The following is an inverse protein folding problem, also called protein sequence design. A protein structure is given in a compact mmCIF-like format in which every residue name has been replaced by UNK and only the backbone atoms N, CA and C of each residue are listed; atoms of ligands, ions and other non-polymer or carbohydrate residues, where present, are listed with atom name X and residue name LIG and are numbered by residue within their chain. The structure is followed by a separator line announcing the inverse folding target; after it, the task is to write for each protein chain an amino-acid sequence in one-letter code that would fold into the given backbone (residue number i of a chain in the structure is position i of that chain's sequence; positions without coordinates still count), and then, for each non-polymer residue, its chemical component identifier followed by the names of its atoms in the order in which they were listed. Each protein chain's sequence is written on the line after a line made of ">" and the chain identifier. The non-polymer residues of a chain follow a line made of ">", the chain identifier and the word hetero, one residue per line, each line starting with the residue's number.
data_IF_621607860408
#
_entry.id   IF_621607860408
#
_cell.length_a   1.000
_cell.length_b   1.000
_cell.length_c   1.000
_cell.angle_alpha   90.00
_cell.angle_beta   90.00
_cell.angle_gamma   90.00
#
_symmetry.space_group_name_H-M   'P 1'
#
loop_
_entity.id
_entity.type
_entity.pdbx_description
1 polymer ?
#
# COMPACT_ATOMS: atom_id res chain seq x y z
N UNK A 1 11.48 71.27 -19.28
CA UNK A 1 10.67 69.69 -20.07
C UNK A 1 11.60 68.84 -19.39
N UNK A 2 10.89 67.73 -18.09
CA UNK A 2 11.94 66.61 -17.41
C UNK A 2 12.24 65.85 -18.17
N UNK A 3 13.15 65.16 -18.36
CA UNK A 3 13.74 63.77 -18.76
C UNK A 3 12.87 62.51 -18.21
N UNK A 4 12.09 61.95 -18.44
CA UNK A 4 11.76 60.45 -17.87
C UNK A 4 13.18 59.61 -17.64
N UNK A 5 13.88 59.40 -17.08
CA UNK A 5 14.30 58.13 -16.71
C UNK A 5 13.46 56.92 -16.37
N UNK A 6 14.16 55.65 -17.38
CA UNK A 6 12.87 54.79 -17.38
C UNK A 6 13.61 54.11 -16.26
N UNK A 7 12.44 53.45 -15.39
CA UNK A 7 13.41 52.48 -14.34
C UNK A 7 13.73 51.37 -15.61
N UNK A 8 14.98 50.72 -15.12
CA UNK A 8 15.43 49.11 -15.67
C UNK A 8 14.64 48.16 -14.62
N UNK A 9 13.68 47.62 -14.68
CA UNK A 9 13.28 46.37 -13.98
C UNK A 9 13.90 45.91 -14.09
N UNK A 10 14.80 45.36 -13.42
CA UNK A 10 15.76 44.25 -12.92
C UNK A 10 15.07 42.69 -12.97
N UNK A 11 14.76 42.26 -14.38
CA UNK A 11 14.40 41.16 -14.37
C UNK A 11 14.77 40.05 -13.63
N UNK A 12 14.60 39.56 -12.32
CA UNK A 12 14.62 38.43 -11.25
C UNK A 12 14.48 37.62 -12.21
N UNK A 13 15.53 36.49 -12.77
CA UNK A 13 15.49 35.15 -13.39
C UNK A 13 14.80 34.42 -12.22
N UNK A 14 13.28 34.30 -13.15
CA UNK A 14 12.65 33.41 -12.71
C UNK A 14 13.03 31.95 -13.18
N UNK A 15 13.71 31.16 -12.64
CA UNK A 15 14.21 29.57 -12.33
C UNK A 15 12.72 29.05 -13.12
N UNK A 16 12.74 28.53 -13.87
CA UNK A 16 11.63 27.85 -14.14
C UNK A 16 11.55 26.25 -12.99
N UNK A 17 10.10 26.46 -12.86
CA UNK A 17 9.45 24.86 -12.16
C UNK A 17 10.35 23.65 -12.23
N UNK A 18 10.55 22.78 -11.14
CA UNK A 18 11.14 21.36 -11.13
C UNK A 18 9.73 20.47 -11.32
N UNK A 19 8.55 21.08 -11.04
CA UNK A 19 7.38 20.37 -11.26
C UNK A 19 6.69 20.47 -12.44
N UNK A 20 6.01 19.18 -13.00
CA UNK A 20 5.30 19.51 -13.98
C UNK A 20 3.71 19.91 -13.94
N UNK A 21 3.10 21.04 -15.18
CA UNK A 21 2.06 21.48 -14.71
C UNK A 21 1.01 20.53 -14.65
N UNK A 22 0.01 20.51 -13.83
CA UNK A 22 -1.08 19.86 -13.57
C UNK A 22 -2.05 19.96 -14.49
N UNK A 23 -2.13 18.88 -15.28
CA UNK A 23 -2.72 18.63 -16.40
C UNK A 23 -3.91 17.28 -16.49
N UNK A 24 -4.31 17.18 -17.51
CA UNK A 24 -4.91 15.63 -17.42
C UNK A 24 -3.57 14.47 -17.42
N UNK A 25 -2.49 15.04 -17.87
CA UNK A 25 -1.67 13.68 -17.92
C UNK A 25 -0.82 13.52 -16.79
N UNK A 26 -0.70 14.75 -16.11
CA UNK A 26 -0.61 15.02 -14.63
C UNK A 26 -1.02 13.64 -13.82
N UNK A 27 -2.41 13.78 -13.59
CA UNK A 27 -2.68 12.84 -12.92
C UNK A 27 -3.19 11.29 -13.42
N UNK A 28 -3.01 11.31 -14.70
CA UNK A 28 -3.51 9.69 -15.67
C UNK A 28 -1.91 9.49 -14.91
N UNK A 29 -0.85 9.78 -15.21
CA UNK A 29 0.48 9.36 -15.17
C UNK A 29 0.95 9.19 -13.58
N UNK A 30 0.46 10.11 -13.08
CA UNK A 30 0.02 9.83 -11.25
C UNK A 30 -0.66 8.28 -10.99
N UNK A 31 -1.81 8.57 -11.56
CA UNK A 31 -2.52 6.75 -11.45
C UNK A 31 -1.69 5.90 -11.56
N UNK A 32 -1.30 5.97 -12.52
CA UNK A 32 -0.28 4.73 -13.29
C UNK A 32 0.77 4.50 -12.35
N UNK A 33 1.70 5.44 -11.82
CA UNK A 33 2.59 5.23 -10.85
C UNK A 33 2.27 5.06 -9.59
N UNK A 34 1.23 5.16 -9.13
CA UNK A 34 0.48 4.59 -7.70
C UNK A 34 -0.26 3.29 -7.95
N UNK A 35 -0.45 2.77 -8.90
CA UNK A 35 -0.69 1.15 -9.18
C UNK A 35 0.65 0.45 -9.99
N UNK A 36 1.61 1.01 -10.05
CA UNK A 36 2.95 0.11 -10.64
C UNK A 36 3.58 -0.03 -9.07
N UNK A 37 3.43 1.11 -8.19
CA UNK A 37 3.99 1.11 -7.32
C UNK A 37 3.88 -0.34 -5.92
N UNK A 38 2.52 -0.70 -5.85
CA UNK A 38 2.06 -1.45 -5.73
C UNK A 38 2.35 -2.92 -5.77
N UNK A 39 2.41 -2.73 -7.25
CA UNK A 39 2.22 -4.17 -8.35
C UNK A 39 3.52 -5.01 -8.46
N UNK A 40 4.29 -3.56 -8.59
CA UNK A 40 5.52 -4.02 -8.66
C UNK A 40 6.96 -4.37 -7.54
N UNK A 41 6.19 -3.91 -6.21
CA UNK A 41 6.98 -3.87 -4.98
C UNK A 41 6.15 -5.59 -4.54
N UNK A 42 4.97 -5.92 -5.06
CA UNK A 42 4.57 -7.45 -4.50
C UNK A 42 5.22 -8.16 -5.73
N UNK A 43 5.96 -7.92 -7.02
CA UNK A 43 6.27 -8.96 -7.93
C UNK A 43 7.90 -9.35 -7.44
N UNK A 44 8.38 -7.86 -6.98
CA UNK A 44 9.50 -8.64 -6.37
C UNK A 44 9.97 -8.87 -5.46
N UNK A 45 9.00 -8.40 -4.62
CA UNK A 45 9.29 -9.20 -2.77
C UNK A 45 8.80 -10.76 -3.47
N UNK A 46 7.19 -11.04 -3.69
CA UNK A 46 6.73 -12.53 -3.68
C UNK A 46 7.07 -13.08 -4.70
N UNK A 47 7.02 -12.26 -6.19
CA UNK A 47 7.08 -12.99 -7.53
C UNK A 47 8.24 -13.51 -7.65
N UNK A 48 9.81 -12.77 -7.13
CA UNK A 48 10.82 -13.33 -7.35
C UNK A 48 11.61 -13.75 -6.31
N UNK A 49 10.61 -13.80 -4.92
CA UNK A 49 11.25 -14.69 -3.79
C UNK A 49 12.60 -13.84 -2.78
N UNK A 50 12.90 -12.54 -3.48
CA UNK A 50 13.94 -12.08 -2.96
C UNK A 50 13.29 -11.79 -1.75
N UNK A 51 12.88 -11.74 -0.92
CA UNK A 51 11.92 -10.83 0.27
C UNK A 51 11.79 -9.57 0.78
N UNK A 52 11.39 -9.39 1.40
CA UNK A 52 10.97 -7.93 1.80
C UNK A 52 12.02 -7.17 2.33
N UNK A 53 13.01 -7.59 3.10
CA UNK A 53 13.67 -6.98 3.13
C UNK A 53 15.05 -6.50 2.30
N UNK A 54 15.47 -7.39 1.67
CA UNK A 54 16.70 -7.24 0.73
C UNK A 54 15.61 -6.69 -0.80
N UNK A 55 14.69 -6.89 -0.85
CA UNK A 55 13.43 -6.02 -1.71
C UNK A 55 13.74 -4.13 -1.16
N UNK A 56 13.21 -3.75 -0.43
CA UNK A 56 13.19 -2.84 0.67
C UNK A 56 14.97 -1.81 0.48
N UNK A 57 15.92 -2.63 0.98
CA UNK A 57 17.17 -2.31 0.58
C UNK A 57 17.32 -1.57 -0.55
N UNK A 58 17.24 -2.76 -1.36
CA UNK A 58 17.89 -2.39 -2.97
C UNK A 58 16.77 -0.93 -3.86
N UNK A 59 15.76 -0.64 -3.23
CA UNK A 59 14.67 0.22 -3.60
C UNK A 59 15.08 1.37 -3.10
N UNK A 60 15.68 1.25 -1.48
CA UNK A 60 16.48 2.13 -0.80
C UNK A 60 17.41 2.78 -1.41
N UNK A 61 18.09 2.19 -2.14
CA UNK A 61 19.25 2.73 -2.81
C UNK A 61 19.45 3.03 -3.60
N UNK A 62 18.38 2.80 -5.15
CA UNK A 62 17.60 3.22 -6.09
C UNK A 62 17.13 4.12 -5.45
N UNK A 63 16.35 5.09 -4.74
CA UNK A 63 15.30 5.75 -4.20
C UNK A 63 16.75 7.10 -4.31
N UNK A 64 17.40 6.87 -3.55
CA UNK A 64 18.56 7.73 -3.25
C UNK A 64 19.25 8.28 -4.30
N UNK A 65 19.21 7.09 -4.92
CA UNK A 65 20.43 7.61 -6.41
C UNK A 65 19.60 8.54 -7.37
N UNK A 66 18.11 7.86 -7.37
CA UNK A 66 16.59 8.80 -8.37
C UNK A 66 16.44 10.42 -7.19
N UNK A 67 16.65 10.15 -6.09
CA UNK A 67 16.12 11.60 -5.97
C UNK A 67 17.17 12.06 -5.71
N UNK A 68 18.35 11.81 -5.69
CA UNK A 68 19.94 12.93 -5.60
C UNK A 68 19.94 13.35 -6.95
N UNK A 69 19.76 12.52 -8.25
CA UNK A 69 20.00 13.06 -9.65
C UNK A 69 18.54 14.11 -9.90
N UNK A 70 17.53 14.07 -9.20
CA UNK A 70 16.13 14.93 -9.19
C UNK A 70 16.91 16.08 -8.97
N UNK A 71 17.22 16.64 -7.14
CA UNK A 71 17.52 17.17 -6.30
C UNK A 71 18.58 18.48 -6.94
N UNK A 72 19.93 17.42 -8.09
CA UNK A 72 21.01 18.28 -8.84
C UNK A 72 19.95 19.06 -10.14
N UNK A 73 19.06 18.64 -10.32
CA UNK A 73 19.09 18.90 -11.53
C UNK A 73 18.19 20.51 -11.69
N UNK A 74 18.31 21.82 -12.26
CA UNK A 74 18.02 22.42 -12.11
C UNK A 74 16.87 23.27 -12.65
N UNK A 75 16.01 22.22 -13.83
CA UNK A 75 14.93 22.06 -14.54
C UNK A 75 14.02 20.58 -14.71
N UNK A 76 12.94 20.97 -14.44
CA UNK A 76 12.14 19.87 -14.71
C UNK A 76 12.66 19.38 -16.26
N UNK A 77 12.66 17.61 -16.03
CA UNK A 77 12.85 16.56 -16.70
C UNK A 77 11.77 15.52 -16.67
N UNK A 78 10.98 15.44 -17.39
CA UNK A 78 9.69 14.86 -17.60
C UNK A 78 10.23 13.03 -16.87
N UNK A 79 11.37 12.44 -17.50
CA UNK A 79 11.68 11.36 -17.07
C UNK A 79 12.15 10.90 -16.14
N UNK A 80 13.10 12.09 -15.40
CA UNK A 80 13.81 11.94 -13.97
C UNK A 80 12.73 11.82 -13.22
N UNK A 81 11.88 13.16 -13.01
CA UNK A 81 10.34 13.42 -12.01
C UNK A 81 9.68 11.96 -11.87
N UNK A 82 9.30 11.16 -13.43
CA UNK A 82 8.34 9.99 -13.27
C UNK A 82 9.24 9.22 -12.52
N UNK A 83 10.75 9.17 -13.31
CA UNK A 83 10.92 8.04 -12.19
C UNK A 83 11.07 7.94 -10.81
N UNK A 84 11.29 9.19 -10.62
CA UNK A 84 11.66 9.71 -8.77
C UNK A 84 10.03 9.15 -8.68
N UNK A 85 9.10 9.67 -9.19
CA UNK A 85 7.64 9.03 -8.50
C UNK A 85 7.44 7.82 -8.50
N UNK A 86 8.21 6.70 -9.89
CA UNK A 86 8.01 5.35 -9.82
C UNK A 86 8.55 5.19 -8.40
N UNK A 87 9.29 4.97 -8.47
CA UNK A 87 10.67 4.46 -7.61
C UNK A 87 9.80 5.13 -6.01
N UNK A 88 9.78 6.20 -5.42
CA UNK A 88 8.76 6.56 -4.46
C UNK A 88 7.55 6.13 -4.26
N UNK A 89 6.69 5.36 -5.65
CA UNK A 89 5.88 4.42 -5.29
C UNK A 89 6.13 3.11 -4.69
N UNK A 90 7.09 2.67 -5.30
CA UNK A 90 7.26 1.11 -4.81
C UNK A 90 8.61 1.14 -3.47
N UNK A 91 9.00 2.44 -3.12
CA UNK A 91 9.50 2.58 -1.59
C UNK A 91 8.53 2.90 -0.63
N UNK A 92 7.86 3.36 -0.88
CA UNK A 92 6.29 3.65 -0.18
C UNK A 92 5.56 2.71 0.48
N UNK A 93 5.23 1.74 -0.75
CA UNK A 93 4.77 0.14 -0.28
C UNK A 93 5.19 -0.22 0.54
N UNK A 94 6.69 -0.80 0.18
CA UNK A 94 7.91 -1.46 0.78
C UNK A 94 8.04 -1.18 2.53
N UNK A 95 7.93 0.06 2.47
CA UNK A 95 7.61 1.07 4.16
C UNK A 95 6.76 0.38 4.91
N UNK A 96 5.19 0.40 4.58
CA UNK A 96 4.38 0.28 4.82
C UNK A 96 4.42 -1.28 5.11
N UNK A 97 4.47 -1.66 4.40
CA UNK A 97 4.65 -3.37 4.50
C UNK A 97 5.57 -4.11 5.09
N UNK A 98 6.68 -3.17 5.31
CA UNK A 98 8.02 -3.60 6.80
C UNK A 98 7.09 -3.57 8.08
N UNK A 99 6.78 -2.13 7.96
CA UNK A 99 5.85 -1.81 9.57
C UNK A 99 4.66 -3.05 9.54
N UNK A 100 3.69 -3.63 8.35
CA UNK A 100 2.36 -4.05 9.22
C UNK A 100 2.85 -5.69 8.78
N UNK A 101 3.72 -6.14 8.04
CA UNK A 101 4.01 -7.41 7.43
C UNK A 101 4.81 -8.10 8.44
N UNK A 102 6.13 -7.77 8.37
CA UNK A 102 7.26 -7.97 9.46
C UNK A 102 7.38 -7.46 10.72
N UNK A 103 6.77 -6.15 10.78
CA UNK A 103 7.08 -6.05 12.50
C UNK A 103 5.48 -6.00 12.92
N UNK A 104 4.65 -6.31 12.39
CA UNK A 104 3.29 -6.76 12.70
C UNK A 104 2.44 -5.76 13.63
N UNK A 105 2.89 -4.74 12.92
CA UNK A 105 2.02 -3.59 13.71
C UNK A 105 0.47 -3.13 12.59
N UNK A 106 -0.36 -2.86 13.46
CA UNK A 106 -1.98 -2.60 13.07
C UNK A 106 -1.73 -1.82 12.09
N UNK A 107 -2.09 -1.91 11.13
CA UNK A 107 -2.69 -0.95 9.82
C UNK A 107 -3.29 0.22 10.07
N UNK A 108 -3.91 0.17 11.14
CA UNK A 108 -5.01 1.26 11.45
C UNK A 108 -3.63 2.16 12.18
N UNK A 109 -3.38 1.92 13.01
CA UNK A 109 -2.06 2.91 13.57
C UNK A 109 -0.74 2.82 12.56
N UNK A 110 -0.61 2.53 11.86
CA UNK A 110 0.56 2.47 10.86
C UNK A 110 -0.26 4.08 9.61
N UNK A 111 -1.43 3.66 9.45
CA UNK A 111 -1.86 5.01 9.24
C UNK A 111 -2.52 6.12 9.48
N UNK A 112 -2.45 5.60 11.19
CA UNK A 112 -2.67 7.04 11.91
C UNK A 112 -1.29 7.88 11.88
N UNK A 113 0.09 7.16 12.16
CA UNK A 113 1.08 7.50 12.17
C UNK A 113 1.47 8.41 11.02
N UNK A 114 1.61 7.86 9.77
CA UNK A 114 1.66 8.64 8.65
C UNK A 114 0.67 9.46 8.58
N UNK A 115 -0.40 9.42 8.87
CA UNK A 115 -1.14 10.50 8.91
C UNK A 115 -0.30 12.04 9.67
N UNK A 116 -0.27 11.66 10.77
CA UNK A 116 0.58 12.69 11.85
C UNK A 116 1.46 12.95 11.03
N UNK A 117 2.49 12.16 10.38
CA UNK A 117 3.66 12.17 9.59
C UNK A 117 3.84 13.39 8.53
N UNK A 118 2.73 13.15 7.90
CA UNK A 118 2.13 14.16 6.51
C UNK A 118 1.88 15.18 7.17
N UNK A 119 0.65 15.34 8.27
CA UNK A 119 0.72 16.75 8.80
C UNK A 119 1.73 17.78 9.76
N UNK A 120 2.75 16.97 10.28
CA UNK A 120 3.77 17.74 10.79
C UNK A 120 4.52 18.09 9.46
N UNK A 121 4.59 17.51 7.92
CA UNK A 121 5.73 17.50 7.28
C UNK A 121 5.02 18.87 6.55
N UNK A 122 3.64 18.79 6.20
CA UNK A 122 3.07 20.02 6.19
C UNK A 122 3.26 20.99 7.03
N UNK A 123 3.05 20.84 8.25
CA UNK A 123 3.06 22.06 8.89
C UNK A 123 4.36 22.78 9.19
N UNK A 124 5.58 22.28 9.18
CA UNK A 124 7.33 22.18 9.27
C UNK A 124 7.18 23.28 7.88
N UNK A 125 7.09 22.52 6.87
CA UNK A 125 6.76 23.36 5.85
C UNK A 125 6.37 24.41 5.52
N UNK A 126 5.13 24.42 5.93
CA UNK A 126 4.02 25.77 5.66
C UNK A 126 4.60 26.46 6.86
N UNK A 127 5.30 26.74 8.45
CA UNK A 127 6.08 27.19 8.89
C UNK A 127 7.17 27.95 8.41
N UNK A 128 8.16 27.35 7.45
CA UNK A 128 9.16 27.58 7.22
C UNK A 128 9.13 28.45 6.01
N UNK A 129 7.90 28.24 4.83
CA UNK A 129 8.20 28.72 3.67
C UNK A 129 6.94 29.54 3.34
N UNK A 130 6.00 29.36 4.29
CA UNK A 130 5.18 30.20 4.42
C UNK A 130 3.84 29.62 2.87
N UNK A 131 4.02 28.55 2.51
CA UNK A 131 3.49 28.11 0.85
C UNK A 131 3.60 26.78 1.11
N UNK A 132 2.39 26.14 0.36
CA UNK A 132 2.28 24.60 0.34
C UNK A 132 2.31 24.69 -0.98
N UNK A 133 2.66 25.35 -2.07
CA UNK A 133 2.08 25.64 -3.49
C UNK A 133 3.47 25.25 -4.29
N UNK A 134 2.81 23.79 -5.22
CA UNK A 134 3.52 22.80 -5.69
C UNK A 134 4.13 24.09 -7.28
N UNK A 135 3.81 25.32 -7.68
CA UNK A 135 4.40 26.33 -8.09
C UNK A 135 5.45 27.06 -8.30
N UNK A 136 5.82 26.94 -6.53
CA UNK A 136 7.00 27.44 -6.24
C UNK A 136 7.89 26.53 -5.39
N UNK A 137 8.10 25.69 -6.19
CA UNK A 137 9.04 24.65 -5.95
C UNK A 137 10.19 24.85 -6.35
N UNK A 138 11.44 25.86 -6.32
CA UNK A 138 12.23 26.60 -7.09
C UNK A 138 13.79 26.56 -6.04
N UNK A 139 14.00 26.24 -4.56
CA UNK A 139 14.55 26.10 -3.30
C UNK A 139 15.05 24.78 -3.17
N UNK A 140 16.20 24.50 -3.01
CA UNK A 140 16.00 22.61 -2.71
C UNK A 140 15.17 22.73 -1.08
N UNK A 141 15.60 23.77 -0.24
CA UNK A 141 14.15 23.15 1.09
C UNK A 141 13.05 23.37 0.55
N UNK A 142 12.23 23.73 -0.48
CA UNK A 142 10.94 23.32 -0.85
C UNK A 142 10.87 22.09 -1.52
N UNK A 143 11.79 21.76 -2.61
CA UNK A 143 11.95 20.30 -3.37
C UNK A 143 12.14 19.49 -2.31
N UNK A 144 12.91 19.60 -1.13
CA UNK A 144 13.40 18.38 0.00
C UNK A 144 11.57 18.33 0.49
N UNK A 145 11.00 19.47 1.03
CA UNK A 145 9.70 18.95 1.46
C UNK A 145 8.58 18.29 0.55
N UNK A 146 8.85 18.67 -0.21
CA UNK A 146 7.80 18.44 -1.13
C UNK A 146 8.03 16.84 -1.54
N UNK A 147 9.64 16.30 -1.94
CA UNK A 147 9.58 15.04 -2.01
C UNK A 147 9.33 14.01 -0.63
N UNK A 148 9.63 14.98 0.06
CA UNK A 148 9.42 14.29 1.33
C UNK A 148 7.71 14.05 1.88
N UNK A 149 6.87 15.08 1.66
CA UNK A 149 5.28 14.58 1.65
C UNK A 149 4.86 13.92 0.82
N UNK A 150 5.74 13.73 -0.50
CA UNK A 150 5.14 12.96 -1.24
C UNK A 150 5.48 11.26 -1.02
N UNK A 151 6.83 10.80 -0.49
CA UNK A 151 7.28 9.65 0.15
C UNK A 151 5.88 9.87 1.28
N UNK A 152 5.86 10.30 2.09
CA UNK A 152 5.05 10.43 3.47
C UNK A 152 3.42 9.62 3.07
N UNK A 153 2.71 10.64 1.42
CA UNK A 153 1.82 10.71 1.26
C UNK A 153 1.52 9.05 0.57
N UNK A 154 3.01 8.23 0.25
CA UNK A 154 2.92 7.08 -0.53
C UNK A 154 2.81 5.62 0.53
N UNK A 155 3.48 5.98 1.55
CA UNK A 155 3.45 5.26 2.51
C UNK A 155 1.94 5.50 3.23
N UNK A 156 1.33 6.28 3.62
CA UNK A 156 -0.08 6.74 4.15
C UNK A 156 -0.94 5.88 3.26
N UNK A 157 -1.17 6.53 2.01
CA UNK A 157 -2.23 5.56 0.83
C UNK A 157 -2.11 4.34 0.47
N UNK A 158 -1.03 3.57 1.33
CA UNK A 158 -0.58 2.16 0.71
C UNK A 158 -1.28 1.49 2.22
N UNK A 159 -1.14 1.78 3.25
CA UNK A 159 -1.65 1.57 4.45
C UNK A 159 -3.24 1.29 4.56
N UNK A 160 -3.73 3.25 4.35
CA UNK A 160 -4.45 3.40 4.43
C UNK A 160 -5.68 2.54 3.33
N UNK A 161 -5.27 2.21 2.20
CA UNK A 161 -5.58 1.51 1.23
C UNK A 161 -5.97 -0.17 1.80
N UNK A 162 -5.02 -0.66 2.39
CA UNK A 162 -4.83 -2.09 2.81
C UNK A 162 -5.94 -2.28 4.41
N UNK A 163 -6.00 -0.92 5.03
CA UNK A 163 -7.05 -0.67 6.20
C UNK A 163 -8.01 -0.82 5.45
N UNK A 164 -8.62 0.06 4.28
CA UNK A 164 -9.94 -0.06 3.73
C UNK A 164 -10.37 -1.37 3.93
N UNK A 165 -9.68 -2.83 3.07
CA UNK A 165 -9.91 -3.80 2.61
C UNK A 165 -9.97 -4.54 4.37
N UNK A 166 -8.92 -4.10 4.64
CA UNK A 166 -8.58 -5.45 5.81
C UNK A 166 -10.67 -4.74 6.84
N UNK A 167 -10.78 -3.66 7.07
CA UNK A 167 -12.30 -3.32 7.87
C UNK A 167 -13.28 -3.70 7.45
N UNK A 168 -12.99 -3.28 5.83
CA UNK A 168 -14.90 -3.25 5.47
C UNK A 168 -14.70 -5.09 4.77
N UNK A 169 -13.37 -5.75 4.30
CA UNK A 169 -14.02 -7.14 3.87
C UNK A 169 -14.37 -6.83 1.95
N UNK A 170 -13.85 -5.33 1.84
CA UNK A 170 -14.84 -5.29 0.31
C UNK A 170 -13.42 -5.93 -0.81
N UNK A 171 -13.59 -6.52 -1.44
CA UNK A 171 -12.68 -7.14 -2.67
C UNK A 171 -12.08 -5.87 -3.14
N UNK A 172 -11.02 -5.45 -3.44
CA UNK A 172 -10.11 -4.54 -3.82
C UNK A 172 -10.93 -3.64 -5.57
N UNK A 173 -11.38 -4.31 -6.35
CA UNK A 173 -12.45 -3.00 -6.78
C UNK A 173 -13.30 -3.05 -6.61
N UNK A 174 -14.10 -2.96 -5.46
CA UNK A 174 -14.98 -2.33 -4.79
C UNK A 174 -14.56 -1.38 -3.95
N UNK A 175 -13.47 -1.51 -3.45
CA UNK A 175 -12.77 -0.70 -2.65
C UNK A 175 -11.61 0.54 -3.58
N UNK A 176 -12.14 0.41 -4.73
CA UNK A 176 -11.52 1.44 -5.30
C UNK A 176 -12.78 2.33 -5.48
N UNK A 177 -13.96 2.56 -5.63
CA UNK A 177 -15.30 3.42 -5.33
C UNK A 177 -14.96 4.50 -4.34
N UNK A 178 -15.08 4.18 -3.08
CA UNK A 178 -14.38 4.85 -2.15
C UNK A 178 -13.18 6.10 -2.46
N UNK A 179 -12.06 6.00 -2.58
CA UNK A 179 -10.89 7.05 -3.27
C UNK A 179 -11.76 8.12 -4.65
N UNK A 180 -12.08 6.99 -5.43
CA UNK A 180 -12.91 7.56 -6.38
C UNK A 180 -13.35 8.90 -6.19
N UNK A 181 -14.87 8.45 -5.28
CA UNK A 181 -15.34 9.58 -4.58
C UNK A 181 -15.64 10.53 -3.85
N UNK A 182 -14.19 10.14 -3.07
CA UNK A 182 -13.75 11.08 -2.65
C UNK A 182 -12.78 12.16 -3.54
N UNK A 183 -12.19 11.54 -4.25
CA UNK A 183 -10.90 12.95 -5.47
C UNK A 183 -12.44 13.99 -5.68
N UNK A 184 -13.76 12.56 -6.30
CA UNK A 184 -14.96 14.08 -7.08
C UNK A 184 -15.49 14.98 -6.08
N UNK A 185 -15.59 14.18 -4.89
CA UNK A 185 -15.95 15.28 -4.18
C UNK A 185 -14.96 16.40 -3.45
N UNK A 186 -13.20 15.85 -4.10
CA UNK A 186 -12.90 17.38 -4.15
C UNK A 186 -12.45 17.69 -4.76
N UNK A 187 -13.35 17.67 -6.10
CA UNK A 187 -13.02 18.55 -7.59
C UNK A 187 -14.34 18.85 -7.37
N UNK A 188 -15.31 18.82 -7.19
CA UNK A 188 -16.51 19.40 -6.68
C UNK A 188 -16.23 20.65 -5.86
N UNK A 189 -15.59 20.33 -4.74
CA UNK A 189 -15.45 21.06 -3.51
C UNK A 189 -14.59 22.45 -4.34
N UNK A 190 -13.20 22.10 -4.85
CA UNK A 190 -12.56 22.91 -5.89
C UNK A 190 -13.43 23.98 -6.85
N UNK A 191 -14.53 23.14 -7.63
CA UNK A 191 -15.10 23.56 -8.64
C UNK A 191 -16.14 24.73 -8.04
N UNK A 192 -16.34 24.99 -6.71
CA UNK A 192 -17.09 26.13 -6.03
C UNK A 192 -16.32 26.67 -5.55
N UNK A 193 -15.02 26.81 -5.48
CA UNK A 193 -14.00 27.85 -4.83
C UNK A 193 -13.51 27.72 -3.50
N UNK A 194 -13.28 26.27 -3.35
CA UNK A 194 -12.80 25.85 -2.43
C UNK A 194 -11.18 26.01 -2.29
N UNK A 195 -10.49 25.87 -1.15
CA UNK A 195 -8.91 26.41 -1.50
C UNK A 195 -8.66 25.44 -2.64
N UNK A 196 -7.44 25.74 -3.80
CA UNK A 196 -7.14 25.13 -4.79
C UNK A 196 -5.75 24.07 -3.86
N UNK A 197 -4.63 24.56 -3.28
CA UNK A 197 -3.69 23.74 -2.92
C UNK A 197 -3.84 22.61 -1.93
N UNK A 198 -5.11 23.24 -1.12
CA UNK A 198 -5.94 22.03 0.02
C UNK A 198 -6.28 21.05 -1.19
N UNK A 199 -6.85 21.70 -1.73
CA UNK A 199 -7.72 20.71 -3.03
C UNK A 199 -6.86 19.76 -3.79
N UNK A 200 -6.02 20.23 -4.33
CA UNK A 200 -4.86 19.88 -4.93
C UNK A 200 -3.93 18.58 -3.82
N UNK A 201 -3.60 18.89 -2.56
CA UNK A 201 -2.79 18.02 -1.97
C UNK A 201 -4.07 16.87 -1.08
N UNK A 202 -4.98 16.73 -1.14
CA UNK A 202 -6.32 16.06 -0.94
C UNK A 202 -6.33 15.06 -1.84
N UNK A 203 -6.51 15.46 -3.10
CA UNK A 203 -6.64 14.53 -4.56
C UNK A 203 -5.27 13.78 -4.56
N UNK A 204 -4.42 14.18 -4.67
CA UNK A 204 -3.10 13.88 -4.71
C UNK A 204 -2.45 12.78 -3.50
N UNK A 205 -3.63 13.07 -2.40
CA UNK A 205 -3.12 11.85 -1.54
C UNK A 205 -4.09 10.63 -1.69
N UNK A 206 -5.44 10.88 -1.91
CA UNK A 206 -6.20 10.33 -2.10
C UNK A 206 -5.99 9.55 -3.50
N UNK A 207 -5.44 9.74 -4.77
CA UNK A 207 -4.71 8.81 -5.74
C UNK A 207 -3.97 7.37 -5.22
N UNK A 208 -3.31 7.68 -4.60
CA UNK A 208 -2.28 6.52 -3.96
C UNK A 208 -3.90 5.34 -3.14
N UNK A 209 -4.17 5.61 -2.39
CA UNK A 209 -5.04 4.28 -2.06
C UNK A 209 -6.24 3.98 -3.25
N UNK A 210 -6.56 4.47 -3.89
CA UNK A 210 -7.15 4.82 -5.56
C UNK A 210 -5.75 3.51 -6.23
N UNK A 211 -4.73 3.98 -6.63
CA UNK A 211 -3.45 3.05 -7.13
C UNK A 211 -3.45 1.78 -6.38
N UNK A 212 -3.39 1.58 -5.23
CA UNK A 212 -3.09 0.72 -4.49
C UNK A 212 -4.30 -0.22 -4.56
N UNK A 213 -5.48 0.37 -4.59
CA UNK A 213 -6.47 -0.90 -4.58
C UNK A 213 -6.83 -1.40 -6.53
N UNK A 214 -6.63 -0.14 -7.05
CA UNK A 214 -6.20 -0.83 -8.57
C UNK A 214 -5.31 -1.81 -9.02
N UNK A 215 -4.44 -1.65 -8.47
CA UNK A 215 -3.22 -2.75 -7.97
C UNK A 215 -3.66 -4.02 -7.64
N UNK A 216 -3.40 -4.21 -6.30
CA UNK A 216 -4.44 -5.38 -6.31
C UNK A 216 -5.76 -6.10 -6.78
N UNK A 217 -6.45 -5.50 -7.02
CA UNK A 217 -7.65 -5.72 -7.97
C UNK A 217 -7.48 -5.82 -9.59
N UNK A 218 -6.37 -5.60 -10.03
CA UNK A 218 -5.51 -6.55 -11.28
C UNK A 218 -5.10 -7.46 -11.11
N UNK A 219 -3.79 -7.77 -10.22
CA UNK A 219 -2.98 -8.42 -9.94
C UNK A 219 -3.35 -9.57 -8.98
N UNK A 220 -4.21 -9.11 -8.16
CA UNK A 220 -4.91 -10.99 -7.47
C UNK A 220 -5.75 -11.62 -8.16
N UNK A 221 -5.78 -12.99 -7.45
CA UNK A 221 -6.69 -13.98 -8.31
C UNK A 221 -7.98 -13.63 -8.21
N UNK A 222 -8.92 -14.09 -9.40
CA UNK A 222 -10.40 -14.24 -8.96
C UNK A 222 -10.91 -14.84 -7.81
N UNK A 223 -9.82 -15.57 -7.08
CA UNK A 223 -10.87 -16.28 -5.74
C UNK A 223 -10.71 -14.93 -4.46
N UNK A 224 -9.46 -14.09 -4.52
CA UNK A 224 -9.43 -13.10 -4.05
C UNK A 224 -9.85 -11.44 -4.32
N UNK A 225 -11.45 -11.88 -5.63
CA UNK A 225 -12.04 -10.67 -6.19
C UNK A 225 -11.28 -9.80 -7.15
N UNK A 226 -9.73 -10.31 -7.34
CA UNK A 226 -9.27 -9.80 -8.23
C UNK A 226 -9.13 -10.03 -9.76
N UNK A 227 -8.59 -9.59 -10.81
CA UNK A 227 -8.67 -10.40 -12.49
C UNK A 227 -7.79 -11.40 -12.78
N UNK A 228 -6.75 -11.61 -11.55
CA UNK A 228 -6.38 -13.17 -11.96
C UNK A 228 -4.97 -12.35 -12.73
N UNK A 229 -4.38 -11.36 -13.17
CA UNK A 229 -3.38 -10.92 -14.35
C UNK A 229 -2.16 -11.25 -13.62
N UNK A 230 -2.33 -11.28 -12.18
CA UNK A 230 -0.90 -11.47 -12.13
C UNK A 230 0.28 -10.07 -11.45
N UNK A 231 0.78 -10.03 -10.10
CA UNK A 231 1.44 -8.86 -10.10
C UNK A 231 2.87 -8.25 -11.37
N UNK A 232 3.25 -9.49 -11.95
CA UNK A 232 4.24 -8.80 -13.02
C UNK A 232 3.68 -8.68 -14.59
N UNK A 233 2.72 -9.12 -14.46
CA UNK A 233 2.03 -8.80 -15.93
C UNK A 233 1.70 -7.44 -15.83
N UNK A 234 0.90 -7.64 -14.55
CA UNK A 234 0.21 -5.73 -14.30
C UNK A 234 1.05 -4.75 -13.84
N UNK A 235 2.23 -5.29 -13.49
CA UNK A 235 3.54 -4.06 -13.46
C UNK A 235 4.13 -3.32 -15.10
N UNK A 236 4.37 -4.45 -15.85
CA UNK A 236 5.23 -4.53 -17.23
C UNK A 236 3.97 -3.65 -18.12
N UNK A 237 2.25 -3.69 -17.52
CA UNK A 237 1.64 -3.15 -18.85
C UNK A 237 1.58 -1.47 -18.36
N UNK A 238 1.73 -1.56 -16.85
CA UNK A 238 1.42 0.21 -16.44
C UNK A 238 2.65 0.69 -16.61
N UNK A 239 3.76 0.30 -16.33
CA UNK A 239 5.32 0.48 -16.85
C UNK A 239 5.34 0.67 -18.17
N UNK A 240 4.50 -0.07 -18.95
CA UNK A 240 4.74 0.62 -20.59
C UNK A 240 3.94 2.39 -21.02
N UNK A 241 2.56 1.92 -19.98
CA UNK A 241 1.97 2.78 -20.31
C UNK A 241 2.44 4.19 -19.50
N UNK A 242 3.16 4.19 -19.28
CA UNK A 242 4.07 5.02 -17.86
C UNK A 242 5.00 5.92 -19.22
N UNK A 243 5.51 4.68 -19.47
CA UNK A 243 6.70 4.91 -20.21
C UNK A 243 6.34 6.07 -21.60
N UNK A 244 5.24 5.30 -22.54
CA UNK A 244 4.52 5.78 -23.54
C UNK A 244 4.63 7.07 -22.98
N UNK A 245 3.82 7.60 -21.83
CA UNK A 245 3.01 8.84 -21.17
C UNK A 245 3.86 9.54 -21.35
N UNK A 246 5.09 9.13 -20.89
CA UNK A 246 6.39 10.16 -20.48
C UNK A 246 7.21 10.50 -22.14
N UNK A 247 6.80 9.28 -23.09
CA UNK A 247 7.93 9.87 -24.34
C UNK A 247 6.91 10.79 -24.57
N UNK A 248 5.49 10.72 -24.58
CA UNK A 248 4.74 11.54 -25.62
C UNK A 248 4.52 13.34 -24.50
N UNK A 249 5.15 13.02 -23.37
CA UNK A 249 4.93 14.55 -22.73
C UNK A 249 6.19 15.10 -23.04
N UNK A 250 7.97 14.12 -23.07
CA UNK A 250 9.31 14.12 -23.65
C UNK A 250 9.30 15.00 -24.94
N UNK A 251 8.55 14.80 -25.78
CA UNK A 251 7.96 15.37 -26.91
C UNK A 251 7.40 16.39 -27.38
N UNK A 252 6.04 16.46 -26.55
CA UNK A 252 5.28 17.61 -26.76
C UNK A 252 5.29 18.95 -25.67
N UNK A 253 6.21 18.66 -24.89
CA UNK A 253 6.32 19.46 -23.73
C UNK A 253 4.87 19.92 -23.11
N UNK A 254 3.98 19.56 -23.41
CA UNK A 254 2.48 19.94 -22.90
C UNK A 254 2.00 19.70 -20.98
N UNK A 255 3.24 19.72 -20.51
CA UNK A 255 3.69 19.49 -19.18
C UNK A 255 5.00 20.52 -18.58
N UNK A 256 5.17 21.40 -19.85
CA UNK A 256 6.13 22.67 -19.36
C UNK A 256 6.12 23.93 -18.94
N UNK A 257 5.70 24.14 -17.90
CA UNK A 257 5.28 25.80 -17.39
C UNK A 257 6.26 26.39 -17.92
N UNK A 258 5.53 27.32 -19.47
CA UNK A 258 6.54 28.42 -19.89
C UNK A 258 6.37 29.77 -19.25
N UNK A 259 7.65 30.41 -19.59
CA UNK A 259 7.19 31.95 -18.55
C UNK A 259 6.56 32.63 -18.85
N UNK A 260 5.60 32.34 -20.13
CA UNK A 260 4.31 33.49 -20.88
C UNK A 260 3.45 32.96 -20.26
N UNK A 261 3.03 32.02 -19.61
CA UNK A 261 2.05 31.05 -18.59
C UNK A 261 0.88 32.40 -17.52
N UNK A 262 1.91 33.39 -17.16
CA UNK A 262 1.51 34.14 -16.27
C UNK A 262 0.52 34.91 -16.68
N UNK A 263 0.34 35.48 -18.40
CA UNK A 263 -0.79 36.19 -18.50
C UNK A 263 -2.22 35.05 -18.47
N UNK A 264 -2.52 33.94 -18.34
CA UNK A 264 -3.26 33.04 -18.34
C UNK A 264 -3.52 32.77 -16.49
N UNK A 265 -3.51 33.75 -15.71
CA UNK A 265 -4.19 33.42 -14.56
C UNK A 265 -5.68 33.23 -14.41
N UNK A 266 -5.80 32.18 -14.17
CA UNK A 266 -7.44 32.21 -13.89
C UNK A 266 -7.97 33.34 -13.21
N UNK A 267 -8.89 33.90 -13.37
CA UNK A 267 -9.45 35.21 -12.69
C UNK A 267 -9.76 34.88 -11.60
N UNK A 268 -9.48 35.16 -10.20
CA UNK A 268 -10.03 34.73 -8.82
C UNK A 268 -11.12 34.32 -8.80
N UNK A 269 -11.32 32.94 -8.78
CA UNK A 269 -12.47 32.83 -8.40
C UNK A 269 -13.01 32.88 -7.27
N UNK A 270 -14.48 33.35 -6.73
CA UNK A 270 -14.93 33.33 -5.42
C UNK A 270 -14.36 32.38 -4.08
N UNK A 271 -13.21 32.81 -3.64
CA UNK A 271 -12.80 32.13 -2.54
C UNK A 271 -13.82 31.87 -1.55
N UNK A 272 -14.07 30.85 -1.38
CA UNK A 272 -15.29 30.22 -0.30
C UNK A 272 -14.31 30.93 1.16
N UNK A 273 -15.29 31.21 2.06
CA UNK A 273 -14.89 30.99 3.17
C UNK A 273 -13.70 29.96 4.42
N UNK A 274 -12.94 30.18 4.90
CA UNK A 274 -12.03 29.31 5.28
C UNK A 274 -13.18 28.42 6.03
N UNK A 275 -14.42 29.03 6.85
CA UNK A 275 -15.11 28.43 7.79
C UNK A 275 -16.48 27.23 6.40
N UNK A 276 -16.43 27.97 5.80
CA UNK A 276 -17.42 27.12 4.56
C UNK A 276 -16.55 25.97 4.29
N UNK A 277 -14.89 26.13 3.89
CA UNK A 277 -13.86 24.91 3.25
C UNK A 277 -14.08 23.85 4.20
N UNK A 278 -13.52 24.02 5.60
CA UNK A 278 -13.78 23.56 6.79
C UNK A 278 -14.94 22.32 7.26
N UNK A 279 -16.16 23.89 7.03
CA UNK A 279 -17.22 22.38 6.92
C UNK A 279 -17.96 21.78 5.80
N UNK A 280 -17.38 22.02 4.85
CA UNK A 280 -17.06 20.95 3.46
C UNK A 280 -16.95 19.59 3.51
N UNK A 281 -15.29 20.03 4.37
CA UNK A 281 -14.74 18.82 4.08
C UNK A 281 -14.67 17.76 5.55
N UNK A 282 -15.58 18.57 6.64
CA UNK A 282 -16.03 17.78 7.81
C UNK A 282 -17.10 16.93 7.49
N UNK A 283 -18.46 17.85 6.55
CA UNK A 283 -19.23 16.75 6.14
C UNK A 283 -18.79 15.12 5.21
N UNK A 284 -17.51 15.99 3.98
CA UNK A 284 -17.03 14.87 3.47
C UNK A 284 -16.54 13.42 4.23
N UNK A 285 -15.50 14.13 5.36
CA UNK A 285 -14.88 13.12 5.76
C UNK A 285 -15.90 12.18 7.23
N UNK A 286 -16.86 13.04 7.64
CA UNK A 286 -17.76 12.43 8.62
C UNK A 286 -18.46 11.51 7.74
N UNK A 287 -19.21 11.71 6.85
CA UNK A 287 -19.71 11.07 5.28
C UNK A 287 -19.08 9.62 5.38
N UNK A 288 -17.40 9.45 4.98
CA UNK A 288 -16.37 8.64 4.69
C UNK A 288 -16.29 7.75 5.65
N UNK A 289 -16.07 8.75 7.09
CA UNK A 289 -16.33 7.65 8.16
C UNK A 289 -17.78 6.85 8.64
N UNK A 290 -18.72 7.80 8.52
CA UNK A 290 -19.96 7.12 8.55
C UNK A 290 -20.20 5.19 7.72
N UNK A 291 -19.29 6.12 6.42
CA UNK A 291 -19.51 4.96 5.69
C UNK A 291 -18.69 3.74 5.91
N UNK A 292 -17.65 3.63 6.78
CA UNK A 292 -16.55 2.70 6.87
C UNK A 292 -16.99 2.16 8.13
N UNK A 293 -17.92 2.73 8.92
CA UNK A 293 -18.09 2.51 10.16
C UNK A 293 -19.23 0.99 10.12
N UNK A 294 -20.43 1.86 9.08
CA UNK A 294 -21.21 0.87 8.22
C UNK A 294 -20.64 -0.50 7.69
N UNK A 295 -20.01 -0.28 6.95
CA UNK A 295 -19.34 -1.44 6.27
C UNK A 295 -18.47 -2.40 7.29
N UNK A 296 -17.91 -1.79 8.05
CA UNK A 296 -17.18 -2.24 9.20
C UNK A 296 -18.39 -3.11 9.97
N UNK A 297 -19.36 -2.97 10.16
CA UNK A 297 -20.38 -3.33 11.42
C UNK A 297 -21.14 -4.56 10.60
N UNK A 298 -21.34 -4.85 8.61
CA UNK A 298 -21.43 -6.07 8.05
C UNK A 298 -20.82 -6.87 8.63
N UNK A 299 -21.79 -8.23 8.35
CA UNK A 299 -20.41 -9.89 8.16
C UNK A 299 -19.61 -9.54 7.12
N UNK A 300 -18.34 -9.83 7.76
CA UNK A 300 -17.07 -9.97 6.63
C UNK A 300 -16.06 -10.48 7.41
N UNK A 301 -15.30 -11.32 6.25
CA UNK A 301 -14.24 -12.05 7.18
C UNK A 301 -13.14 -11.61 6.89
N UNK A 302 -12.43 -10.89 8.24
CA UNK A 302 -11.09 -10.28 8.26
C UNK A 302 -10.04 -10.51 7.10
N UNK A 303 -9.93 -9.62 6.09
CA UNK A 303 -9.35 -9.76 5.20
C UNK A 303 -7.55 -8.83 5.64
N UNK A 304 -7.13 -9.54 6.85
CA UNK A 304 -5.99 -9.25 7.40
C UNK A 304 -5.43 -10.11 8.94
N UNK A 305 -5.96 -11.22 8.22
CA UNK A 305 -5.44 -12.35 9.02
C UNK A 305 -5.00 -13.38 8.01
N UNK A 306 -3.73 -12.92 8.28
CA UNK A 306 -3.05 -14.51 7.32
C UNK A 306 -4.01 -15.68 6.60
N UNK A 307 -4.22 -15.72 5.32
CA UNK A 307 -4.66 -16.93 4.51
C UNK A 307 -3.32 -16.94 3.91
N UNK A 308 -2.34 -17.85 3.83
CA UNK A 308 -1.53 -18.80 3.20
C UNK A 308 -3.04 -19.78 3.01
N UNK A 309 -3.26 -19.96 1.60
CA UNK A 309 -3.43 -21.45 0.94
C UNK A 309 -5.44 -21.08 0.67
N UNK A 310 -5.79 -20.56 0.26
CA UNK A 310 -7.23 -20.39 -0.06
C UNK A 310 -8.12 -19.97 -0.27
N UNK A 311 -9.87 -20.45 -0.36
CA UNK A 311 -10.89 -19.38 0.10
C UNK A 311 -11.49 -19.64 1.13
N UNK A 312 -12.40 -18.58 1.72
CA UNK A 312 -12.41 -19.09 3.27
C UNK A 312 -13.52 -20.23 3.41
N UNK A 313 -13.33 -20.80 4.04
CA UNK A 313 -14.08 -22.40 3.80
C UNK A 313 -14.33 -21.86 5.39
N UNK A 314 -15.66 -21.57 5.39
CA UNK A 314 -16.66 -21.18 7.13
C UNK A 314 -16.54 -22.28 7.60
N UNK A 315 -15.34 -22.34 8.93
CA UNK A 315 -15.20 -23.40 9.85
C UNK A 315 -15.38 -25.19 9.14
N UNK A 316 -14.67 -25.17 8.20
CA UNK A 316 -15.08 -26.37 7.46
C UNK A 316 -14.26 -27.35 8.61
N UNK A 317 -14.94 -27.62 9.74
CA UNK A 317 -14.47 -29.34 10.69
C UNK A 317 -14.14 -30.41 9.31
N UNK A 318 -13.29 -31.15 9.81
CA UNK A 318 -12.92 -32.41 9.43
C UNK A 318 -13.81 -32.91 9.74
N UNK A 319 -14.51 -34.07 8.81
CA UNK A 319 -15.49 -34.81 9.54
C UNK A 319 -14.47 -36.08 10.29
N UNK A 320 -15.04 -36.74 11.42
CA UNK A 320 -14.02 -37.54 12.04
C UNK A 320 -13.73 -39.09 11.47
N UNK A 321 -12.41 -38.90 11.41
CA UNK A 321 -11.96 -39.99 9.84
C UNK A 321 -11.42 -39.75 8.36
N UNK A 322 -11.83 -38.26 8.07
CA UNK A 322 -11.54 -37.54 6.83
C UNK A 322 -10.28 -37.56 6.29
N UNK A 323 -9.29 -37.55 7.36
CA UNK A 323 -8.08 -37.19 7.00
C UNK A 323 -7.50 -39.06 6.83
N UNK A 324 -8.18 -39.96 7.33
CA UNK A 324 -7.62 -41.40 7.42
C UNK A 324 -8.31 -41.57 5.84
N UNK A 325 -9.33 -41.03 5.29
CA UNK A 325 -9.55 -42.06 3.87
C UNK A 325 -9.44 -41.37 2.68
N UNK A 326 -8.61 -39.88 3.00
CA UNK A 326 -7.88 -39.07 2.00
C UNK A 326 -6.74 -39.10 1.48
N UNK A 327 -5.72 -38.88 3.13
CA UNK A 327 -4.38 -39.35 2.65
C UNK A 327 -3.26 -40.73 3.15
N UNK A 328 -2.35 -41.25 2.46
CA UNK A 328 -2.13 -42.42 3.52
C UNK A 328 -1.48 -42.45 4.76
N UNK A 329 -1.88 -44.03 5.86
CA UNK A 329 -1.94 -43.77 6.18
C UNK A 329 -0.43 -43.56 7.02
N UNK A 330 0.15 -44.06 6.47
CA UNK A 330 1.89 -43.33 7.06
C UNK A 330 2.31 -42.17 6.77
N UNK A 331 2.05 -41.23 6.49
CA UNK A 331 2.09 -39.92 6.22
C UNK A 331 1.20 -39.00 7.41
N UNK A 332 0.07 -39.71 8.17
CA UNK A 332 -0.81 -39.47 9.00
C UNK A 332 0.18 -39.81 10.42
N UNK A 333 0.30 -40.88 10.05
CA UNK A 333 1.37 -41.39 11.32
C UNK A 333 2.80 -40.83 12.12
N UNK A 334 3.06 -40.50 10.99
CA UNK A 334 4.32 -39.03 10.96
C UNK A 334 3.82 -38.31 11.59
N UNK A 335 2.77 -37.47 11.13
CA UNK A 335 2.28 -36.37 11.30
C UNK A 335 1.82 -36.03 12.67
N UNK A 336 1.32 -37.09 12.80
CA UNK A 336 0.74 -37.71 14.55
C UNK A 336 1.97 -37.78 15.75
N UNK A 337 2.87 -38.45 15.37
CA UNK A 337 3.74 -38.39 16.22
C UNK A 337 4.71 -37.36 16.63
N UNK A 338 4.65 -36.44 15.45
CA UNK A 338 5.67 -35.42 15.91
C UNK A 338 4.62 -34.33 16.59
N UNK A 339 3.41 -34.22 16.56
CA UNK A 339 1.84 -33.63 17.39
C UNK A 339 2.28 -34.17 18.21
N UNK A 340 2.45 -35.60 18.90
CA UNK A 340 1.80 -35.98 19.78
C UNK A 340 3.39 -35.87 21.07
N UNK A 341 5.01 -35.40 20.14
CA UNK A 341 5.96 -35.90 20.83
C UNK A 341 5.63 -33.80 21.26
N UNK A 342 5.26 -33.27 20.52
CA UNK A 342 5.16 -31.99 20.76
C UNK A 342 4.07 -31.61 22.07
N UNK A 343 3.12 -32.12 21.78
CA UNK A 343 2.50 -32.14 23.31
C UNK A 343 3.04 -32.92 24.22
N UNK A 344 3.98 -33.92 24.42
CA UNK A 344 4.28 -34.18 25.36
C UNK A 344 5.45 -33.41 26.24
N UNK A 345 6.75 -32.72 24.75
CA UNK A 345 6.94 -31.35 25.39
C UNK A 345 6.08 -30.24 25.85
N UNK A 346 5.05 -29.65 25.80
CA UNK A 346 4.52 -28.70 26.13
C UNK A 346 3.93 -29.29 27.48
N UNK A 347 3.22 -30.08 27.75
CA UNK A 347 3.17 -30.76 29.21
C UNK A 347 4.04 -30.79 29.93
N UNK A 348 5.45 -31.02 29.63
CA UNK A 348 6.43 -31.24 30.40
C UNK A 348 6.72 -29.90 31.15
N UNK A 349 6.50 -28.83 29.97
CA UNK A 349 7.40 -27.18 30.43
C UNK A 349 8.54 -27.36 29.37
N UNK A 350 8.66 -28.09 28.68
CA UNK A 350 9.98 -28.32 27.51
C UNK A 350 9.43 -27.20 26.44
N UNK A 351 9.59 -25.85 26.77
CA UNK A 351 9.17 -24.83 25.77
C UNK A 351 10.19 -24.89 24.13
N UNK A 352 11.49 -25.20 24.84
CA UNK A 352 12.64 -25.06 23.79
C UNK A 352 12.78 -26.50 22.81
N UNK A 353 12.35 -27.70 23.30
CA UNK A 353 11.89 -28.61 22.64
C UNK A 353 11.16 -28.61 21.91
N UNK A 354 9.84 -28.29 22.97
CA UNK A 354 8.41 -28.05 21.95
C UNK A 354 8.27 -27.39 20.50
N UNK A 355 9.30 -26.26 20.70
CA UNK A 355 9.52 -25.34 19.81
C UNK A 355 10.70 -25.88 18.30
N UNK A 356 11.55 -26.64 19.16
CA UNK A 356 12.35 -27.30 17.42
C UNK A 356 11.82 -28.76 17.00
N UNK A 357 10.82 -29.30 18.00
CA UNK A 357 9.73 -30.83 17.41
C UNK A 357 8.33 -29.88 16.69
N UNK A 358 8.25 -28.93 16.53
CA UNK A 358 6.98 -28.55 16.06
C UNK A 358 7.89 -28.11 14.52
N UNK A 359 9.04 -27.76 14.46
CA UNK A 359 9.99 -27.38 13.29
C UNK A 359 9.70 -28.64 12.26
N UNK A 360 10.14 -29.94 12.60
CA UNK A 360 10.30 -30.82 12.12
C UNK A 360 8.93 -30.96 11.55
N UNK A 361 7.50 -30.86 12.03
CA UNK A 361 6.16 -31.12 11.27
C UNK A 361 6.15 -30.59 10.60
N UNK A 362 6.53 -28.88 10.84
CA UNK A 362 6.53 -27.68 9.72
C UNK A 362 7.50 -28.28 8.05
N UNK A 363 8.77 -28.66 8.55
CA UNK A 363 9.89 -29.44 7.28
C UNK A 363 9.02 -30.41 6.64
N UNK A 364 8.30 -31.24 7.35
CA UNK A 364 7.95 -32.62 6.72
C UNK A 364 6.51 -32.06 6.09
N UNK A 365 5.63 -31.18 6.61
CA UNK A 365 4.42 -31.29 5.71
C UNK A 365 4.61 -30.09 4.77
N UNK A 366 5.44 -29.40 4.71
CA UNK A 366 6.30 -28.56 3.74
C UNK A 366 6.77 -29.75 2.97
N UNK A 367 7.56 -30.27 2.81
CA UNK A 367 8.47 -31.70 2.10
C UNK A 367 7.26 -32.11 1.33
N UNK A 368 6.11 -32.79 1.91
CA UNK A 368 5.16 -33.51 1.21
C UNK A 368 3.84 -32.63 0.55
N UNK A 369 3.51 -31.22 0.47
CA UNK A 369 2.73 -30.50 0.02
C UNK A 369 2.06 -30.71 -0.72
N UNK A 370 3.19 -30.25 -2.14
CA UNK A 370 2.73 -30.80 -3.76
C UNK A 370 1.82 -32.23 -3.65
N UNK A 371 2.61 -33.08 -3.07
CA UNK A 371 1.82 -34.45 -3.02
C UNK A 371 0.42 -34.29 -2.49
N UNK A 372 0.19 -34.26 -1.38
CA UNK A 372 -1.26 -33.82 -0.60
C UNK A 372 -2.47 -33.01 -0.45
N UNK A 373 -1.53 -31.96 -1.26
CA UNK A 373 -2.51 -30.98 -2.18
C UNK A 373 -3.30 -31.39 -3.05
N UNK A 374 -2.53 -32.15 -4.08
CA UNK A 374 -2.63 -32.39 -5.29
C UNK A 374 -3.66 -33.59 -5.09
N UNK A 375 -3.74 -34.64 -3.92
CA UNK A 375 -4.67 -35.81 -3.12
C UNK A 375 -6.22 -35.08 -3.28
N UNK A 376 -6.17 -34.01 -2.28
CA UNK A 376 -7.50 -33.82 -1.70
C UNK A 376 -7.05 -32.20 -1.51
N UNK A 377 -7.36 -31.45 -2.48
CA UNK A 377 -7.28 -29.81 -1.82
C UNK A 377 -7.57 -29.54 -0.69
N UNK A 378 -9.27 -29.87 -0.30
CA UNK A 378 -10.04 -29.24 0.42
C UNK A 378 -9.72 -29.94 2.15
N UNK A 379 -9.03 -31.02 2.16
CA UNK A 379 -8.81 -31.58 3.13
C UNK A 379 -7.30 -31.25 3.83
N UNK A 380 -6.92 -31.80 2.62
CA UNK A 380 -5.39 -30.41 2.89
C UNK A 380 -5.31 -29.25 3.50
N UNK A 381 -5.79 -28.31 3.09
CA UNK A 381 -6.28 -26.82 3.71
C UNK A 381 -6.67 -27.14 4.85
N UNK A 382 -7.43 -27.40 5.25
CA UNK A 382 -8.42 -27.58 6.99
C UNK A 382 -7.04 -28.41 7.80
N UNK A 383 -6.37 -29.37 7.21
CA UNK A 383 -4.94 -29.81 8.09
C UNK A 383 -3.86 -28.59 7.98
N UNK A 384 -3.48 -27.76 6.70
CA UNK A 384 -2.72 -26.89 7.13
C UNK A 384 -3.16 -25.52 8.07
N UNK A 385 -4.36 -25.03 7.56
CA UNK A 385 -4.54 -23.72 8.98
C UNK A 385 -4.90 -24.80 10.33
N UNK A 386 -4.92 -26.27 10.24
CA UNK A 386 -4.62 -26.60 11.82
C UNK A 386 -3.12 -26.27 12.01
N UNK A 387 -2.40 -27.00 11.66
CA UNK A 387 -0.84 -26.86 12.08
C UNK A 387 -0.19 -25.29 11.67
N UNK A 388 -0.76 -24.49 11.14
CA UNK A 388 -0.43 -23.29 11.18
C UNK A 388 -0.95 -22.56 12.55
N UNK A 389 -2.23 -22.68 12.87
CA UNK A 389 -3.08 -22.56 14.59
C UNK A 389 -1.87 -23.32 15.28
N UNK A 390 -1.07 -24.09 15.65
CA UNK A 390 -0.30 -25.03 16.32
C UNK A 390 1.12 -24.30 15.98
N UNK A 391 1.56 -23.87 15.20
CA UNK A 391 3.05 -23.39 14.44
C UNK A 391 2.86 -21.96 15.60
N UNK A 392 2.19 -21.52 15.19
CA UNK A 392 1.97 -19.83 15.77
C UNK A 392 1.73 -19.91 17.28
N UNK A 393 0.94 -20.64 18.16
CA UNK A 393 0.49 -21.07 19.57
C UNK A 393 2.07 -21.39 19.86
N UNK A 394 2.94 -22.30 19.25
CA UNK A 394 4.44 -22.38 20.09
C UNK A 394 5.08 -21.62 19.96
N UNK A 395 5.38 -21.13 18.76
CA UNK A 395 6.32 -20.23 18.35
C UNK A 395 5.99 -18.49 18.73
N UNK A 396 4.56 -18.22 19.10
CA UNK A 396 4.34 -17.19 20.03
C UNK A 396 5.46 -16.61 21.63
N UNK A 397 5.26 -14.95 21.29
CA UNK A 397 6.61 -14.57 21.77
C UNK A 397 5.73 -14.79 23.62
N UNK A 398 4.85 -15.08 23.56
CA UNK A 398 4.14 -14.86 25.11
C UNK A 398 3.14 -16.51 25.14
N UNK A 399 3.69 -17.59 24.78
CA UNK A 399 3.03 -18.99 24.73
C UNK A 399 2.29 -18.80 26.05
N UNK A 400 0.62 -19.10 25.41
CA UNK A 400 0.05 -19.93 26.77
C UNK A 400 -0.34 -21.39 26.29
N UNK A 401 0.13 -21.99 27.48
CA UNK A 401 0.15 -23.66 27.73
C UNK A 401 -1.08 -24.32 27.30
N UNK A 402 -2.32 -23.42 27.48
CA UNK A 402 -3.65 -24.03 27.71
C UNK A 402 -3.97 -23.83 26.01
N UNK A 403 -3.92 -22.68 25.36
CA UNK A 403 -3.92 -22.84 24.22
C UNK A 403 -3.03 -23.76 23.21
N UNK A 404 -1.69 -23.73 23.55
CA UNK A 404 -1.05 -24.65 22.67
C UNK A 404 -1.54 -26.36 23.11
N UNK A 405 -2.27 -26.54 24.16
CA UNK A 405 -2.43 -27.72 24.44
C UNK A 405 -4.21 -27.93 23.68
N UNK A 406 -4.60 -26.70 23.56
CA UNK A 406 -5.72 -26.89 23.05
C UNK A 406 -5.67 -26.96 21.10
N UNK A 407 -4.87 -26.13 20.96
CA UNK A 407 -4.27 -26.41 19.29
C UNK A 407 -3.96 -27.96 18.84
N UNK A 408 -2.65 -28.29 19.58
CA UNK A 408 -2.36 -29.46 19.53
C UNK A 408 -3.54 -30.62 19.44
N UNK A 409 -4.35 -30.90 20.75
CA UNK A 409 -4.93 -31.88 20.87
C UNK A 409 -6.61 -32.00 19.83
N UNK A 410 -6.39 -31.17 19.07
CA UNK A 410 -7.33 -30.26 17.70
C UNK A 410 -6.89 -30.80 16.59
N UNK A 411 -5.67 -30.77 15.89
CA UNK A 411 -5.12 -31.42 14.96
C UNK A 411 -4.82 -32.93 15.35
N UNK A 412 -4.25 -33.35 16.33
CA UNK A 412 -4.23 -34.72 16.93
C UNK A 412 -5.92 -35.46 16.99
N UNK A 413 -7.12 -34.77 16.89
CA UNK A 413 -8.75 -35.19 16.24
C UNK A 413 -8.34 -35.40 14.71
N UNK A 414 -7.79 -34.14 14.06
CA UNK A 414 -8.26 -34.17 12.56
C UNK A 414 -7.18 -35.40 11.99
N UNK A 415 -6.04 -35.46 12.24
CA UNK A 415 -5.20 -36.55 11.94
C UNK A 415 -5.63 -38.11 12.01
N UNK A 416 -6.94 -38.29 13.08
CA UNK A 416 -7.11 -39.75 12.86
C UNK A 416 -8.10 -39.85 11.46
#
# INVERSE_FOLDING_TARGET
>A
MTSSTRSSTRSWRVTASKVPEVTIWFWLIKVLCTTVGESFADWVNVGLGLGLGITAMIFTAVLAVVLGVQLRLQRYVPVVYWLTVVVLSVAGTLYTDILTDRLAVPLALSTTVFAVALAAVFGVWFARERTLSIHSIITLPRESFYWLAVLVTFALGTAAGDWTLALTGWGPGISVLLPVTLIAAVIVGWRFGVNAVLSFWLAYILTRPLGANLGDWFASPTAQHGLGLGYGVTSVIFLAAIAAAVVYLTRTRADVIELNDEATQPKPRRAVSVVATVGYYAVVILAAGALLQWASAQPHGSAGGEEEGGPPVAAASLARGEAGTTFPAADLDQFRTITQDTLAKVTAGDQSGARTRIADLETLWDHDQDRLQSMNPKTWSVLDHEIDTVLKSIRSGSPSVDNEKQSLAKLLASLR
#
